data_IF_368740025045
#
_entry.id   IF_368740025045
#
_cell.length_a   1.000
_cell.length_b   1.000
_cell.length_c   1.000
_cell.angle_alpha   90.00
_cell.angle_beta   90.00
_cell.angle_gamma   90.00
#
_symmetry.space_group_name_H-M   'P 1'
#
loop_
_entity.id
_entity.type
_entity.pdbx_description
1 polymer ?
#
# COMPACT_ATOMS: atom_id res chain seq x y z
N UNK A 1 4.54 -9.56 -2.28
CA UNK A 1 5.26 -8.71 -2.52
C UNK A 1 6.18 -8.78 -1.48
N UNK A 2 7.16 -7.68 -1.68
CA UNK A 2 8.42 -7.13 -1.46
C UNK A 2 8.67 -5.65 -1.69
N UNK A 3 9.66 -5.45 -0.50
CA UNK A 3 10.13 -3.79 -0.13
C UNK A 3 11.22 -4.08 -1.01
N UNK A 4 12.11 -3.33 -2.01
CA UNK A 4 13.60 -3.14 -2.62
C UNK A 4 13.68 -1.84 -2.35
N UNK A 5 15.11 -2.32 -1.46
CA UNK A 5 15.78 -1.15 -1.58
C UNK A 5 17.02 -1.21 -2.45
N UNK A 6 17.24 0.07 -2.58
CA UNK A 6 18.42 0.32 -3.95
C UNK A 6 19.05 1.42 -3.91
N UNK A 7 20.13 2.20 -4.53
CA UNK A 7 20.34 3.52 -4.54
C UNK A 7 20.50 4.13 -6.17
N UNK A 8 20.02 5.14 -5.92
CA UNK A 8 20.02 6.15 -6.96
C UNK A 8 21.39 6.32 -7.78
N UNK A 9 21.66 6.97 -9.29
CA UNK A 9 22.89 7.24 -9.68
C UNK A 9 23.98 8.44 -8.50
N UNK A 10 23.03 9.54 -7.87
CA UNK A 10 23.32 10.27 -7.38
C UNK A 10 23.44 9.28 -5.78
N UNK A 11 23.65 8.84 -5.44
CA UNK A 11 23.41 8.18 -4.21
C UNK A 11 22.61 8.11 -3.09
N UNK A 12 21.54 8.31 -3.63
CA UNK A 12 20.16 8.40 -2.79
C UNK A 12 19.94 7.28 -2.86
N UNK A 13 19.68 6.79 -1.02
CA UNK A 13 18.73 5.35 -0.66
C UNK A 13 17.34 5.49 -1.29
N UNK A 14 16.63 4.73 -1.46
CA UNK A 14 15.08 4.91 -2.43
C UNK A 14 14.43 3.22 -2.42
N UNK A 15 13.09 2.85 -2.82
CA UNK A 15 12.01 2.15 -2.18
C UNK A 15 11.69 1.82 -3.27
N UNK A 16 11.16 0.58 -3.33
CA UNK A 16 10.09 0.31 -4.80
C UNK A 16 9.44 -1.46 -4.22
N UNK A 17 8.51 -1.12 -4.64
CA UNK A 17 7.81 -2.51 -3.88
C UNK A 17 7.52 -3.33 -5.63
N UNK A 18 8.14 -4.67 -5.28
CA UNK A 18 8.11 -5.82 -6.37
C UNK A 18 7.20 -7.00 -5.86
N UNK A 19 6.72 -7.78 -7.30
CA UNK A 19 5.68 -8.89 -6.74
C UNK A 19 6.95 -10.42 -6.56
N UNK A 20 5.89 -11.58 -6.09
CA UNK A 20 6.53 -12.34 -6.40
C UNK A 20 7.55 -12.77 -6.74
N UNK A 21 7.33 -12.64 -8.58
CA UNK A 21 8.37 -12.67 -9.56
C UNK A 21 9.65 -11.67 -9.98
N UNK A 22 9.93 -10.72 -8.77
CA UNK A 22 10.66 -9.39 -8.79
C UNK A 22 10.23 -8.44 -9.83
N UNK A 23 9.44 -8.29 -10.28
CA UNK A 23 8.58 -7.33 -11.50
C UNK A 23 8.25 -6.47 -10.53
N UNK A 24 8.63 -5.05 -10.75
CA UNK A 24 8.26 -3.92 -10.23
C UNK A 24 6.91 -3.89 -10.18
N UNK A 25 6.03 -3.63 -8.84
CA UNK A 25 4.77 -3.04 -8.97
C UNK A 25 4.75 -1.54 -9.59
N UNK A 26 4.48 -0.94 -10.91
CA UNK A 26 4.58 0.25 -11.97
C UNK A 26 3.95 1.13 -11.06
N UNK A 27 2.07 0.70 -10.69
CA UNK A 27 1.82 2.21 -10.56
C UNK A 27 1.98 2.87 -8.98
N UNK A 28 2.78 1.66 -8.21
CA UNK A 28 3.52 1.91 -7.21
C UNK A 28 4.66 3.07 -7.23
N UNK A 29 5.76 2.19 -7.76
CA UNK A 29 7.06 2.92 -8.45
C UNK A 29 6.83 4.34 -9.00
N UNK A 30 5.36 4.47 -10.01
CA UNK A 30 5.34 5.73 -10.33
C UNK A 30 4.45 7.05 -8.99
N UNK A 31 4.16 6.40 -8.00
CA UNK A 31 3.43 6.98 -6.94
C UNK A 31 4.90 7.44 -6.16
N UNK A 32 5.66 6.76 -6.44
CA UNK A 32 6.96 6.92 -4.96
C UNK A 32 7.53 7.64 -5.77
N UNK A 33 8.04 7.67 -7.17
CA UNK A 33 8.79 8.79 -7.67
C UNK A 33 8.05 10.15 -7.44
N UNK A 34 6.99 9.98 -7.70
CA UNK A 34 6.34 11.41 -7.79
C UNK A 34 6.42 12.43 -6.66
N UNK A 35 6.17 11.23 -5.15
CA UNK A 35 6.49 11.99 -3.98
C UNK A 35 7.93 12.06 -4.04
N UNK A 36 8.66 11.20 -4.63
CA UNK A 36 10.27 11.84 -4.01
C UNK A 36 10.47 13.39 -4.96
N UNK A 37 10.11 13.68 -6.16
CA UNK A 37 9.78 14.51 -7.05
C UNK A 37 9.74 15.53 -5.90
N UNK A 38 8.48 15.82 -4.99
CA UNK A 38 7.74 16.37 -4.62
C UNK A 38 8.90 16.99 -3.31
N UNK A 39 9.60 16.07 -2.95
CA UNK A 39 10.61 16.52 -1.83
C UNK A 39 10.37 15.48 -0.49
N UNK A 40 9.74 14.68 -0.42
CA UNK A 40 9.32 14.16 0.84
C UNK A 40 10.31 13.17 0.71
N UNK A 41 11.10 13.16 2.41
CA UNK A 41 11.67 12.66 3.23
C UNK A 41 12.01 11.16 2.80
N UNK A 42 13.13 10.45 2.63
CA UNK A 42 13.62 9.27 2.46
C UNK A 42 13.06 8.28 3.41
N UNK A 43 12.65 8.63 4.79
CA UNK A 43 11.83 7.57 6.04
C UNK A 43 10.26 7.40 5.50
N UNK A 44 9.69 9.13 5.19
CA UNK A 44 8.27 8.83 4.53
C UNK A 44 8.19 8.17 3.48
N UNK A 45 9.31 8.13 2.46
CA UNK A 45 8.82 7.42 1.37
C UNK A 45 8.80 5.84 1.80
N UNK A 46 10.03 5.38 2.75
CA UNK A 46 10.24 3.89 2.91
C UNK A 46 8.70 3.40 3.71
N UNK A 47 7.73 4.18 4.38
CA UNK A 47 6.90 4.18 5.16
C UNK A 47 5.65 3.56 3.83
N UNK A 48 5.93 5.04 2.90
CA UNK A 48 4.83 4.61 1.83
C UNK A 48 4.22 3.49 1.16
N UNK A 49 5.92 2.69 0.62
CA UNK A 49 6.09 1.60 -0.02
C UNK A 49 5.87 0.33 1.04
N UNK A 50 5.98 0.23 2.39
CA UNK A 50 5.50 -0.59 3.45
C UNK A 50 3.81 -0.60 3.16
N UNK A 51 3.46 0.58 3.47
CA UNK A 51 1.88 0.48 3.42
C UNK A 51 1.35 0.30 2.05
N UNK A 52 1.79 0.42 0.69
CA UNK A 52 1.30 -0.06 -0.17
C UNK A 52 1.48 -1.88 -0.20
N UNK A 53 2.78 -2.52 -0.16
CA UNK A 53 2.97 -3.70 0.20
C UNK A 53 1.68 -4.28 1.41
N UNK A 54 1.31 -3.94 2.25
CA UNK A 54 0.37 -4.23 2.50
C UNK A 54 -1.07 -4.26 2.04
N UNK A 55 -1.12 -2.98 1.10
CA UNK A 55 -2.16 -3.17 0.37
C UNK A 55 -2.58 -4.30 -0.89
N UNK A 56 -0.85 -4.15 -0.92
CA UNK A 56 -0.83 -5.09 -2.21
C UNK A 56 -1.19 -6.72 -1.82
N UNK A 57 -0.84 -6.71 -0.73
CA UNK A 57 -0.84 -8.03 0.01
C UNK A 57 -2.32 -8.96 -0.09
N UNK A 58 -3.24 -7.67 0.53
CA UNK A 58 -4.79 -7.62 0.77
C UNK A 58 -5.34 -8.02 -0.98
N UNK A 59 -5.26 -6.54 -1.77
CA UNK A 59 -5.48 -7.79 -2.84
C UNK A 59 -5.41 -8.63 -3.63
N UNK A 60 -3.89 -8.79 -3.60
CA UNK A 60 -3.80 -10.86 -3.85
C UNK A 60 -4.47 -11.82 -3.47
N UNK A 61 -4.51 -11.44 -2.01
CA UNK A 61 -5.67 -12.78 -1.29
C UNK A 61 -6.78 -12.25 -1.50
N UNK A 62 -7.17 -11.33 -2.06
CA UNK A 62 -8.74 -11.02 -2.71
C UNK A 62 -8.99 -11.19 -4.09
N UNK A 63 -8.00 -11.33 -5.17
CA UNK A 63 -7.69 -11.73 -6.22
C UNK A 63 -7.97 -10.32 -6.82
N UNK A 64 -8.30 -9.46 -6.29
CA UNK A 64 -8.40 -8.23 -6.64
C UNK A 64 -7.67 -7.03 -7.79
N UNK A 65 -7.66 -6.41 -8.55
CA UNK A 65 -6.81 -5.69 -9.12
C UNK A 65 -7.12 -4.27 -8.45
N UNK A 66 -6.00 -3.42 -8.20
CA UNK A 66 -6.13 -2.48 -7.51
C UNK A 66 -7.09 -1.03 -8.61
N UNK A 67 -7.40 -1.32 -9.95
CA UNK A 67 -8.50 -0.52 -10.64
C UNK A 67 -10.12 -0.83 -10.17
N UNK A 68 -9.96 -1.94 -9.25
CA UNK A 68 -11.25 -2.28 -9.05
C UNK A 68 -12.11 -2.00 -7.65
N UNK A 69 -10.51 -1.46 -6.70
CA UNK A 69 -11.57 -1.17 -5.64
C UNK A 69 -12.19 -0.13 -5.35
N UNK A 70 -13.04 -0.45 -4.43
CA UNK A 70 -14.35 0.53 -4.10
C UNK A 70 -14.54 0.82 -2.52
N UNK A 71 -15.00 1.60 -1.68
CA UNK A 71 -15.16 2.16 -0.44
C UNK A 71 -15.32 0.54 0.71
N UNK A 72 -16.29 -0.15 0.08
CA UNK A 72 -16.38 -1.36 0.41
C UNK A 72 -15.21 -2.13 1.16
N UNK A 73 -14.65 -2.36 -0.14
CA UNK A 73 -12.88 -3.06 0.11
C UNK A 73 -12.06 -2.14 1.10
N UNK A 74 -12.01 -1.09 0.72
CA UNK A 74 -11.21 -0.43 1.97
C UNK A 74 -11.73 -0.38 3.51
N UNK A 75 -12.57 -1.00 3.40
CA UNK A 75 -13.84 -1.24 5.04
C UNK A 75 -13.13 -2.88 5.04
N UNK A 76 -13.02 -3.50 4.44
CA UNK A 76 -12.39 -4.78 4.26
C UNK A 76 -10.76 -4.76 4.76
N UNK A 77 -10.37 -4.08 3.92
CA UNK A 77 -8.92 -3.82 4.34
C UNK A 77 -8.54 -3.50 5.42
N UNK A 78 -9.07 -2.48 6.06
CA UNK A 78 -9.29 -1.84 7.56
C UNK A 78 -9.49 -3.44 8.59
N UNK A 79 -10.18 -3.99 8.09
CA UNK A 79 -10.29 -5.23 8.67
C UNK A 79 -9.34 -6.33 8.54
N UNK A 80 -9.04 -6.37 7.60
CA UNK A 80 -7.36 -7.17 7.38
C UNK A 80 -6.34 -6.59 7.86
N UNK A 81 -6.10 -5.62 7.95
CA UNK A 81 -5.34 -5.57 8.82
C UNK A 81 -5.04 -5.22 10.44
N UNK A 82 -6.30 -5.27 11.05
CA UNK A 82 -6.15 -5.75 12.79
C UNK A 82 -6.43 -7.06 12.60
N UNK A 83 -6.65 -7.71 11.60
CA UNK A 83 -6.79 -9.35 11.72
C UNK A 83 -6.26 -9.87 10.58
N UNK A 84 -5.06 -9.86 10.77
CA UNK A 84 -4.62 -10.78 8.99
C UNK A 84 -4.85 -12.13 8.89
N UNK A 85 -4.81 -12.68 10.25
CA UNK A 85 -4.89 -14.32 10.00
C UNK A 85 -6.27 -14.73 10.04
N UNK A 86 -7.39 -13.92 10.11
CA UNK A 86 -8.65 -14.70 10.54
C UNK A 86 -8.74 -15.97 9.27
N UNK A 87 -8.76 -15.59 7.90
CA UNK A 87 -8.58 -16.79 7.58
C UNK A 87 -7.64 -17.91 7.82
N UNK A 88 -6.89 -18.05 8.58
CA UNK A 88 -6.22 -19.00 9.31
C UNK A 88 -7.09 -19.66 10.30
N UNK A 89 -8.68 -19.70 10.47
CA UNK A 89 -9.30 -20.03 11.23
C UNK A 89 -9.01 -20.03 12.88
N UNK A 90 -8.77 -18.72 12.79
CA UNK A 90 -8.40 -17.64 14.40
C UNK A 90 -9.71 -16.82 14.54
N UNK A 91 -10.60 -17.74 15.80
CA UNK A 91 -12.11 -16.70 16.17
C UNK A 91 -11.22 -15.73 16.65
N UNK A 92 -11.97 -14.42 15.82
CA UNK A 92 -11.31 -12.91 15.80
C UNK A 92 -11.49 -12.14 17.19
N UNK A 93 -12.94 -12.80 17.61
CA UNK A 93 -13.50 -12.30 18.77
C UNK A 93 -12.62 -12.45 20.03
N UNK A 94 -11.60 -13.39 19.66
CA UNK A 94 -10.64 -14.19 21.00
C UNK A 94 -8.92 -12.85 20.93
N UNK A 95 -9.34 -12.25 19.77
CA UNK A 95 -7.88 -11.82 19.43
C UNK A 95 -7.56 -10.37 19.70
N UNK A 96 -6.29 -9.94 20.24
CA UNK A 96 -5.98 -8.48 20.34
C UNK A 96 -5.72 -8.21 18.78
N UNK A 97 -6.23 -6.85 18.30
CA UNK A 97 -5.66 -6.27 17.48
C UNK A 97 -4.05 -6.22 17.07
N UNK A 98 -4.09 -6.84 15.76
CA UNK A 98 -2.26 -7.35 15.30
C UNK A 98 -1.61 -5.71 15.46
N UNK A 99 -2.49 -4.87 14.78
CA UNK A 99 -1.58 -3.39 14.52
C UNK A 99 -2.69 -2.30 15.58
N UNK A 100 -1.51 -1.38 15.62
CA UNK A 100 -2.48 -0.17 16.62
C UNK A 100 -3.53 0.61 15.47
N UNK A 101 -4.51 1.24 15.98
CA UNK A 101 -5.45 2.50 15.22
C UNK A 101 -4.34 3.03 14.51
N UNK A 102 -3.49 3.89 14.84
CA UNK A 102 -2.32 4.79 14.12
C UNK A 102 -1.72 4.45 13.46
N UNK A 103 -1.22 3.24 13.08
CA UNK A 103 -0.50 2.76 12.20
C UNK A 103 -1.54 1.76 10.61
N UNK A 104 -3.16 1.71 11.44
CA UNK A 104 -4.04 1.24 10.68
C UNK A 104 -4.64 2.70 9.80
N UNK A 105 -4.60 3.82 10.60
CA UNK A 105 -4.34 4.81 10.21
C UNK A 105 -3.81 5.70 8.85
N UNK A 106 -2.58 5.10 9.43
CA UNK A 106 -1.31 5.10 8.35
C UNK A 106 -1.44 4.91 6.94
N UNK A 107 -1.73 3.42 7.18
CA UNK A 107 -1.70 2.63 5.65
C UNK A 107 -2.72 3.23 4.83
N UNK A 108 -4.15 3.60 5.67
CA UNK A 108 -5.05 3.77 4.87
C UNK A 108 -4.71 5.20 4.36
N UNK A 109 -4.17 6.16 5.09
CA UNK A 109 -4.06 7.46 4.37
C UNK A 109 -2.68 7.56 2.83
N UNK A 110 -2.28 6.63 3.40
CA UNK A 110 -1.08 6.21 1.77
C UNK A 110 -1.90 5.72 0.56
N UNK A 111 -2.91 4.79 1.09
CA UNK A 111 -3.76 4.04 0.46
C UNK A 111 -4.66 4.86 -0.72
N UNK A 112 -5.44 5.85 0.23
CA UNK A 112 -6.09 6.96 -0.37
C UNK A 112 -5.43 7.84 -0.93
N UNK A 113 -3.90 8.17 -0.76
CA UNK A 113 -3.40 9.47 -1.11
C UNK A 113 -2.85 8.60 -2.68
N UNK A 114 -2.57 7.39 -2.45
CA UNK A 114 -1.92 6.93 -3.85
C UNK A 114 -3.26 6.96 -4.99
N UNK A 115 -4.58 6.32 -4.37
CA UNK A 115 -5.65 7.03 -5.59
C UNK A 115 -5.83 8.31 -6.29
N UNK A 116 -5.98 9.20 -4.75
CA UNK A 116 -5.46 10.77 -5.23
C UNK A 116 -4.56 10.54 -6.85
N UNK A 117 -3.26 10.32 -6.63
CA UNK A 117 -2.15 10.40 -7.02
C UNK A 117 -2.36 9.46 -8.37
N UNK A 118 -2.99 9.05 -8.59
CA UNK A 118 -3.68 8.15 -9.78
C UNK A 118 -5.01 8.93 -10.28
N UNK A 119 -5.39 9.56 -9.68
CA UNK A 119 -6.96 10.53 -10.24
C UNK A 119 -6.29 11.86 -11.02
N UNK A 120 -5.65 12.07 -10.49
CA UNK A 120 -4.54 13.79 -10.86
C UNK A 120 -3.83 13.09 -11.96
N UNK A 121 -3.52 12.27 -12.42
CA UNK A 121 -2.41 11.42 -13.57
C UNK A 121 -3.26 10.88 -14.88
N UNK A 122 -4.54 10.70 -14.58
CA UNK A 122 -6.11 10.23 -15.15
C UNK A 122 -5.25 8.75 -15.13
N UNK A 123 -4.86 8.15 -14.89
CA UNK A 123 -3.94 6.57 -14.60
C UNK A 123 -5.61 5.68 -14.50
N UNK A 124 -6.18 6.34 -13.66
CA UNK A 124 -7.77 5.79 -13.10
C UNK A 124 -8.59 6.77 -12.52
N UNK A 125 -10.05 6.56 -12.48
CA UNK A 125 -10.66 7.35 -12.02
C UNK A 125 -11.06 7.02 -10.66
N UNK A 126 -10.86 7.58 -9.51
CA UNK A 126 -10.87 7.55 -8.18
C UNK A 126 -12.09 7.24 -7.86
N UNK A 127 -12.32 6.07 -7.36
CA UNK A 127 -13.86 5.73 -6.69
C UNK A 127 -13.86 5.66 -5.15
N UNK A 128 -12.75 6.03 -4.61
CA UNK A 128 -13.02 6.35 -3.05
C UNK A 128 -12.87 7.78 -2.98
N UNK A 129 -12.79 9.06 -3.88
CA UNK A 129 -13.27 10.20 -3.54
C UNK A 129 -14.63 10.12 -3.33
#
# INVERSE_FOLDING_TARGET
MVVVTFETNDGKTRYYLADDNAVPVQPVLNYLRFEDDRGLARNTLRLHCIHMKHFYSFLEQKELKYTEVTVDHLAEFIAWLKYPRVHEKVIPILLEPAVRAQTINANVDTVLAFYNYLSLHDEYENQLS
#
